data_IF_721047368868
#
_entry.id   IF_721047368868
#
_cell.length_a   1.000
_cell.length_b   1.000
_cell.length_c   1.000
_cell.angle_alpha   90.00
_cell.angle_beta   90.00
_cell.angle_gamma   90.00
#
_symmetry.space_group_name_H-M   'P 1'
#
loop_
_entity.id
_entity.type
_entity.pdbx_description
1 polymer ?
#
# COMPACT_ATOMS: atom_id res chain seq x y z
N UNK A 1 -22.73 5.43 2.43
CA UNK A 1 -23.14 7.02 1.66
C UNK A 1 -21.95 7.78 1.09
N UNK A 2 -22.66 7.83 0.07
CA UNK A 2 -21.52 8.94 -1.06
C UNK A 2 -21.64 10.18 -0.74
N UNK A 3 -20.01 10.59 -0.72
CA UNK A 3 -19.56 11.72 -0.41
C UNK A 3 -19.47 12.69 -1.85
N UNK A 4 -20.20 13.60 -2.11
CA UNK A 4 -20.04 14.66 -3.00
C UNK A 4 -18.86 16.27 -2.30
N UNK A 5 -17.85 16.57 -3.33
CA UNK A 5 -16.85 17.97 -3.56
C UNK A 5 -17.60 18.39 -2.20
N UNK A 6 -18.58 19.18 -2.42
CA UNK A 6 -19.62 20.12 -1.43
C UNK A 6 -19.97 19.53 -0.46
N UNK A 7 -19.94 18.35 0.14
CA UNK A 7 -20.44 18.03 1.25
C UNK A 7 -19.41 17.06 2.27
N UNK A 8 -18.20 16.97 1.62
CA UNK A 8 -17.44 15.97 2.23
C UNK A 8 -16.96 16.68 3.74
N UNK A 9 -16.79 18.24 3.63
CA UNK A 9 -16.29 18.75 4.43
C UNK A 9 -17.22 18.70 6.21
N UNK A 10 -18.27 19.12 5.50
CA UNK A 10 -19.39 19.07 6.52
C UNK A 10 -19.65 18.01 7.29
N UNK A 11 -19.13 16.57 6.49
CA UNK A 11 -19.48 15.65 7.13
C UNK A 11 -18.68 14.99 7.66
N UNK A 12 -18.13 15.16 7.16
CA UNK A 12 -16.14 14.78 8.13
C UNK A 12 -15.14 14.97 8.61
N UNK A 13 -15.53 16.87 8.79
CA UNK A 13 -14.47 17.94 9.39
C UNK A 13 -13.56 18.30 8.48
N UNK A 14 -13.47 17.54 7.23
CA UNK A 14 -12.18 17.51 6.35
C UNK A 14 -12.83 17.96 4.81
N UNK A 15 -12.09 18.66 3.85
CA UNK A 15 -12.44 18.82 2.68
C UNK A 15 -11.82 17.57 1.72
N UNK A 16 -12.46 17.13 0.76
CA UNK A 16 -12.52 16.30 -0.39
C UNK A 16 -10.76 15.80 -0.51
N UNK A 17 -10.14 16.78 -0.80
CA UNK A 17 -8.62 17.19 -1.31
C UNK A 17 -7.62 16.04 -0.27
N UNK A 18 -8.45 16.14 0.87
CA UNK A 18 -7.73 15.43 2.17
C UNK A 18 -7.29 14.08 2.35
N UNK A 19 -8.79 13.76 2.10
CA UNK A 19 -8.27 12.36 1.43
C UNK A 19 -7.92 11.92 0.16
N UNK A 20 -8.12 12.21 -0.79
CA UNK A 20 -7.38 12.40 -1.96
C UNK A 20 -5.83 12.49 -1.85
N UNK A 21 -5.17 13.13 -0.78
CA UNK A 21 -3.67 13.14 -0.67
C UNK A 21 -3.26 12.01 0.25
N UNK A 22 -4.51 11.50 1.05
CA UNK A 22 -4.03 10.48 2.22
C UNK A 22 -3.92 8.80 0.97
N UNK A 23 -4.66 9.23 -0.15
CA UNK A 23 -4.67 8.05 -0.73
C UNK A 23 -3.37 7.59 -1.81
N UNK A 24 -2.34 8.50 -1.82
CA UNK A 24 -1.53 8.76 -2.51
C UNK A 24 -1.21 8.86 -3.67
N UNK A 25 -2.66 8.82 -4.46
CA UNK A 25 -2.94 9.09 -5.92
C UNK A 25 -1.41 10.34 -5.86
N UNK A 26 -1.75 11.43 -5.83
CA UNK A 26 -0.88 12.55 -6.09
C UNK A 26 0.55 12.11 -6.34
N UNK A 27 1.33 11.56 -5.94
CA UNK A 27 2.43 10.71 -6.57
C UNK A 27 2.75 10.34 -7.88
N UNK A 28 1.21 9.79 -8.73
CA UNK A 28 1.45 9.94 -9.90
C UNK A 28 0.94 11.10 -10.36
N UNK A 29 0.00 11.73 -9.87
CA UNK A 29 -1.03 12.93 -10.54
C UNK A 29 -0.67 14.13 -9.81
N UNK A 30 0.52 14.93 -9.87
CA UNK A 30 0.44 15.79 -8.77
C UNK A 30 -0.66 17.10 -8.42
N UNK A 31 -1.02 17.46 -9.59
CA UNK A 31 -2.59 18.20 -9.20
C UNK A 31 -3.89 17.21 -9.86
N UNK A 32 -3.68 16.41 -9.27
CA UNK A 32 -5.30 14.85 -9.76
C UNK A 32 -6.04 15.67 -9.36
N UNK A 33 -7.83 16.18 -9.27
CA UNK A 33 -8.46 16.13 -9.43
C UNK A 33 -9.76 15.40 -9.25
N UNK A 34 -10.93 15.02 -9.10
CA UNK A 34 -12.00 13.84 -9.25
C UNK A 34 -12.26 13.82 -10.02
N UNK A 35 -12.44 14.92 -11.06
CA UNK A 35 -13.11 15.07 -12.35
C UNK A 35 -12.22 14.48 -13.57
N UNK A 36 -10.50 14.41 -13.26
CA UNK A 36 -9.30 13.79 -13.65
C UNK A 36 -9.99 11.87 -13.71
N UNK A 37 -10.35 11.54 -12.66
CA UNK A 37 -10.83 10.33 -12.76
C UNK A 37 -11.45 9.81 -13.73
N UNK A 38 -11.51 8.25 -14.38
CA UNK A 38 -12.67 7.97 -15.16
C UNK A 38 -13.81 7.53 -14.68
N UNK A 39 -13.65 7.21 -13.30
CA UNK A 39 -14.62 6.82 -12.72
C UNK A 39 -14.14 6.95 -11.34
N UNK A 40 -15.11 7.37 -10.02
CA UNK A 40 -14.84 7.64 -8.89
C UNK A 40 -15.74 7.37 -8.20
N UNK A 41 -15.82 6.47 -6.39
CA UNK A 41 -17.15 6.52 -5.59
C UNK A 41 -15.82 7.27 -4.63
N UNK A 42 -16.86 7.64 -3.27
CA UNK A 42 -16.24 8.38 -2.50
C UNK A 42 -17.46 7.56 -1.23
N UNK A 43 -17.29 6.84 -0.49
CA UNK A 43 -18.27 6.28 0.42
C UNK A 43 -17.99 6.97 2.04
N UNK A 44 -18.58 7.43 2.60
CA UNK A 44 -18.72 7.50 4.24
C UNK A 44 -19.66 6.06 5.05
N UNK A 45 -18.78 5.36 5.54
CA UNK A 45 -19.73 4.24 6.51
C UNK A 45 -18.72 4.14 7.80
N UNK A 46 -19.61 3.92 8.56
CA UNK A 46 -19.20 3.38 9.91
C UNK A 46 -17.66 4.38 10.84
N UNK A 47 -17.67 5.76 9.88
CA UNK A 47 -16.84 6.86 10.41
C UNK A 47 -15.88 6.64 9.17
N UNK A 48 -15.41 5.68 8.45
CA UNK A 48 -14.54 5.29 7.54
C UNK A 48 -14.70 5.57 6.10
N UNK A 49 -13.79 6.33 5.59
CA UNK A 49 -13.88 7.11 4.14
C UNK A 49 -13.32 5.72 3.36
N UNK A 50 -14.28 5.35 2.30
CA UNK A 50 -13.69 4.02 1.07
C UNK A 50 -13.58 5.41 -0.02
N UNK A 51 -12.34 5.45 -0.32
CA UNK A 51 -11.74 6.35 -1.97
C UNK A 51 -11.93 5.06 -2.77
N UNK A 52 -12.54 4.90 -3.86
CA UNK A 52 -12.12 4.43 -5.25
C UNK A 52 -12.05 4.80 -6.20
N UNK A 53 -11.01 4.79 -7.08
CA UNK A 53 -10.37 5.81 -8.44
C UNK A 53 -10.37 4.49 -9.63
N UNK A 54 -11.26 5.05 -10.84
CA UNK A 54 -10.40 4.35 -12.14
C UNK A 54 -9.58 5.74 -12.76
N UNK A 55 -7.94 5.17 -13.21
CA UNK A 55 -7.50 6.49 -13.83
C UNK A 55 -6.90 5.79 -15.55
N UNK A 56 -6.41 6.39 -15.90
CA UNK A 56 -5.64 6.03 -17.16
C UNK A 56 -4.04 5.20 -16.93
N UNK A 57 -3.88 5.37 -15.56
CA UNK A 57 -2.95 4.42 -14.78
C UNK A 57 -3.53 3.07 -13.92
N UNK A 58 -4.68 3.48 -13.51
CA UNK A 58 -5.30 1.96 -12.57
C UNK A 58 -6.55 1.95 -12.89
N UNK A 59 -6.92 0.57 -13.03
CA UNK A 59 -8.37 0.11 -13.27
C UNK A 59 -9.18 0.05 -12.23
N UNK A 60 -8.13 -0.42 -10.70
CA UNK A 60 -8.81 -0.79 -9.57
C UNK A 60 -7.77 0.28 -8.73
N UNK A 61 -8.25 1.48 -7.76
CA UNK A 61 -7.76 1.75 -6.65
C UNK A 61 -8.40 2.33 -6.16
N UNK A 62 -8.17 1.38 -5.05
CA UNK A 62 -9.01 2.11 -3.15
C UNK A 62 -8.08 1.89 -2.59
N UNK A 63 -8.83 2.51 -1.63
CA UNK A 63 -8.30 3.00 -0.21
C UNK A 63 -9.30 3.42 0.99
N UNK A 64 -9.01 2.71 2.47
CA UNK A 64 -10.11 3.01 3.36
C UNK A 64 -9.47 3.72 3.97
N UNK A 65 -9.91 4.92 4.71
CA UNK A 65 -9.20 5.90 6.03
C UNK A 65 -10.73 5.75 6.81
N UNK A 66 -9.67 5.52 8.58
CA UNK A 66 -9.93 5.69 9.40
C UNK A 66 -9.11 6.62 10.12
N UNK A 67 -10.21 7.79 10.42
CA UNK A 67 -9.36 8.99 10.99
C UNK A 67 -9.53 8.70 12.83
N UNK A 68 -10.23 8.51 13.42
CA UNK A 68 -10.40 7.88 14.29
C UNK A 68 -9.17 7.07 14.62
N UNK A 69 -9.26 5.77 14.32
CA UNK A 69 -8.27 4.69 14.42
C UNK A 69 -6.77 5.07 14.05
N UNK A 70 -6.18 6.13 13.42
CA UNK A 70 -5.29 7.24 12.47
C UNK A 70 -4.73 5.77 11.35
N UNK A 71 -5.70 4.73 10.52
CA UNK A 71 -5.39 3.77 10.37
C UNK A 71 -5.81 4.35 8.50
N UNK A 72 -5.12 3.89 7.30
CA UNK A 72 -5.02 3.61 5.93
C UNK A 72 -5.17 2.22 5.12
N UNK A 73 -6.07 1.64 5.00
CA UNK A 73 -5.90 0.20 4.36
C UNK A 73 -5.77 0.60 3.58
N UNK A 74 -4.91 0.08 2.63
CA UNK A 74 -4.67 -0.32 1.00
C UNK A 74 -5.15 -1.09 0.83
N UNK A 75 -6.51 -1.04 0.05
CA UNK A 75 -7.40 -2.22 -0.64
C UNK A 75 -7.18 -2.99 -1.45
N UNK A 76 -6.93 -1.86 -2.51
CA UNK A 76 -6.39 -2.25 -4.04
C UNK A 76 -6.00 -1.57 -4.84
N UNK A 77 -5.18 -1.95 -5.38
CA UNK A 77 -4.46 -1.51 -6.48
C UNK A 77 -3.75 -1.93 -7.93
N UNK A 78 -4.48 -2.15 -9.11
CA UNK A 78 -4.37 -2.28 -10.05
C UNK A 78 -3.38 -1.65 -11.24
N UNK A 79 -2.47 -1.83 -12.01
CA UNK A 79 -2.13 -1.11 -13.29
C UNK A 79 -2.86 -1.82 -14.27
N UNK A 80 -2.99 -0.18 -15.09
CA UNK A 80 -3.39 -0.45 -16.56
C UNK A 80 -1.85 -1.03 -17.39
N UNK A 81 -1.87 -1.84 -18.07
CA UNK A 81 -0.61 -2.19 -18.65
C UNK A 81 0.68 -2.54 -17.86
N UNK A 82 1.79 -2.57 -18.57
CA UNK A 82 2.97 -3.06 -17.98
C UNK A 82 3.27 -1.92 -16.79
N UNK A 83 2.93 -2.76 -16.09
CA UNK A 83 4.15 -2.27 -14.74
C UNK A 83 5.65 -1.61 -15.00
N UNK A 84 5.87 -0.53 -14.95
CA UNK A 84 6.95 -0.13 -14.70
C UNK A 84 7.68 0.00 -13.55
N UNK A 85 6.98 -0.45 -12.40
CA UNK A 85 7.70 -0.39 -11.02
C UNK A 85 7.57 0.86 -10.29
N UNK A 86 7.47 1.69 -11.07
CA UNK A 86 7.57 3.21 -10.97
C UNK A 86 6.16 3.92 -10.17
N UNK A 87 4.90 3.24 -9.95
CA UNK A 87 3.82 3.70 -9.89
C UNK A 87 3.41 3.14 -8.71
N UNK A 88 3.81 2.42 -8.05
CA UNK A 88 2.99 1.97 -6.67
C UNK A 88 3.60 2.24 -5.81
N UNK A 89 5.39 2.88 -5.97
CA UNK A 89 6.35 3.35 -5.15
C UNK A 89 5.85 4.40 -5.22
N UNK A 90 5.96 5.47 -5.96
CA UNK A 90 5.60 7.03 -6.21
C UNK A 90 3.68 7.06 -5.27
N UNK A 91 3.15 6.21 -5.51
CA UNK A 91 1.70 6.06 -4.77
C UNK A 91 2.25 6.04 -3.02
N UNK A 92 3.14 5.15 -2.69
CA UNK A 92 3.22 4.96 -1.36
C UNK A 92 4.67 5.75 -0.84
N UNK A 93 5.18 6.29 -1.33
CA UNK A 93 5.77 7.63 -1.45
C UNK A 93 4.98 8.77 -0.61
N UNK A 94 4.13 9.17 -1.64
CA UNK A 94 3.13 10.69 -1.57
C UNK A 94 2.13 10.04 -0.28
N UNK A 95 1.68 8.81 -0.27
CA UNK A 95 0.88 8.87 1.20
C UNK A 95 1.61 8.36 2.53
N UNK A 96 2.82 7.69 2.26
CA UNK A 96 3.61 7.96 3.29
C UNK A 96 4.06 9.26 3.90
N UNK A 97 4.39 10.75 3.06
CA UNK A 97 4.43 12.07 3.30
C UNK A 97 3.52 12.36 3.88
N UNK A 98 2.31 12.21 3.33
CA UNK A 98 0.50 12.85 3.46
C UNK A 98 0.22 12.59 4.86
N UNK A 99 0.40 10.81 5.09
CA UNK A 99 -0.33 10.04 5.86
C UNK A 99 0.33 10.56 7.46
N UNK A 100 1.62 10.78 7.39
CA UNK A 100 2.84 11.42 8.63
C UNK A 100 2.80 12.65 9.02
N UNK A 101 2.13 13.57 7.70
CA UNK A 101 1.90 14.73 8.42
C UNK A 101 1.07 15.29 8.73
N UNK A 102 0.05 14.08 8.37
CA UNK A 102 -1.29 13.85 9.70
C UNK A 102 -1.20 13.33 10.44
N UNK A 103 -0.30 13.06 11.01
CA UNK A 103 -0.15 11.88 12.06
C UNK A 103 -1.12 11.05 12.58
N UNK A 104 -1.30 10.06 11.05
CA UNK A 104 -1.54 8.40 10.91
C UNK A 104 -0.45 7.78 11.91
N UNK A 105 -0.92 6.60 12.53
CA UNK A 105 -0.14 5.95 13.14
C UNK A 105 0.48 4.24 12.17
N UNK A 106 -0.05 4.30 10.81
CA UNK A 106 0.04 2.92 10.23
C UNK A 106 -0.79 2.79 8.92
N UNK A 107 -0.09 2.91 8.04
CA UNK A 107 -1.16 2.04 7.17
C UNK A 107 -0.92 0.66 7.11
N UNK A 108 -1.88 0.00 6.50
CA UNK A 108 -2.58 -1.42 6.32
C UNK A 108 -2.75 -2.11 4.91
N UNK A 109 -2.35 -3.36 4.88
CA UNK A 109 -2.52 -3.87 3.69
C UNK A 109 -2.88 -5.37 3.68
N UNK A 110 -3.90 -5.95 2.92
CA UNK A 110 -3.47 -7.02 2.42
C UNK A 110 -2.82 -7.83 1.20
N UNK A 111 -2.11 -8.63 1.58
CA UNK A 111 -1.33 -8.01 0.53
C UNK A 111 -0.93 -10.06 0.15
N UNK A 112 -2.08 -10.79 -0.76
CA UNK A 112 -2.30 -11.85 -1.25
C UNK A 112 -2.24 -11.99 -2.91
N UNK A 113 -1.67 -13.05 -2.91
CA UNK A 113 -1.58 -13.62 -4.38
C UNK A 113 -2.46 -14.02 -5.38
N UNK A 114 -2.81 -13.23 -5.91
CA UNK A 114 -4.52 -13.37 -7.29
C UNK A 114 -3.48 -13.86 -8.42
N UNK A 115 -3.98 -15.64 -8.40
CA UNK A 115 -3.77 -16.25 -9.68
C UNK A 115 -4.97 -15.82 -10.52
N UNK A 116 -4.94 -14.60 -11.31
CA UNK A 116 -5.89 -14.35 -11.94
C UNK A 116 -5.44 -14.70 -13.61
N UNK A 117 -6.38 -14.85 -13.78
CA UNK A 117 -5.48 -15.47 -16.08
C UNK A 117 -4.78 -14.34 -16.17
N UNK A 118 -4.76 -12.97 -15.78
CA UNK A 118 -4.80 -11.96 -16.44
C UNK A 118 -3.09 -10.74 -15.75
N UNK A 119 -2.34 -11.46 -15.02
CA UNK A 119 -1.41 -11.28 -14.39
C UNK A 119 -0.88 -11.18 -13.22
N UNK A 120 0.08 -11.52 -12.91
CA UNK A 120 0.92 -11.62 -11.91
C UNK A 120 0.86 -10.28 -10.71
N UNK A 121 -0.10 -10.48 -9.80
CA UNK A 121 0.09 -9.35 -8.67
C UNK A 121 1.50 -9.52 -8.07
N UNK A 122 2.07 -8.48 -7.58
CA UNK A 122 3.65 -8.62 -7.01
C UNK A 122 3.35 -8.11 -5.92
N UNK A 123 2.29 -7.54 -5.60
CA UNK A 123 2.22 -6.42 -4.31
C UNK A 123 2.54 -7.22 -2.79
N UNK A 124 2.37 -8.63 -2.82
CA UNK A 124 2.61 -9.61 -1.91
C UNK A 124 3.97 -10.01 -1.54
N UNK A 125 4.46 -9.79 -3.26
CA UNK A 125 6.82 -9.82 -2.64
C UNK A 125 7.09 -8.82 -2.51
N UNK A 126 6.51 -7.33 -2.67
CA UNK A 126 6.70 -5.81 -3.00
C UNK A 126 6.79 -5.26 -1.35
N UNK A 127 5.67 -4.90 -0.92
CA UNK A 127 5.25 -4.53 0.55
C UNK A 127 6.24 -4.49 1.33
N UNK A 128 6.65 -5.78 1.58
CA UNK A 128 8.00 -5.65 2.76
C UNK A 128 9.20 -4.88 2.44
N UNK A 129 9.74 -5.18 1.22
CA UNK A 129 10.95 -4.18 0.75
C UNK A 129 10.39 -3.18 1.04
N UNK A 130 9.32 -2.27 0.79
CA UNK A 130 9.52 -1.13 1.37
C UNK A 130 8.94 -0.14 3.00
N UNK A 131 9.18 -1.72 4.15
CA UNK A 131 9.19 -1.46 5.15
C UNK A 131 7.85 -1.40 5.51
N UNK A 132 7.02 -2.43 5.00
CA UNK A 132 5.50 -3.34 5.60
C UNK A 132 6.40 -4.85 6.41
N UNK A 133 5.96 -4.64 7.64
CA UNK A 133 6.15 -5.91 8.43
C UNK A 133 4.74 -6.97 8.39
N UNK A 134 5.12 -8.12 8.68
CA UNK A 134 3.62 -8.82 8.50
C UNK A 134 3.24 -9.39 10.18
N UNK A 135 1.74 -9.18 10.18
CA UNK A 135 1.39 -8.52 10.98
C UNK A 135 1.42 -10.26 12.11
N UNK A 136 1.57 -10.27 13.61
CA UNK A 136 1.60 -10.82 14.42
C UNK A 136 0.77 -12.53 14.27
N UNK A 137 -0.09 -12.37 13.88
CA UNK A 137 -1.09 -13.69 13.24
C UNK A 137 -0.71 -14.65 12.12
N UNK A 138 -0.29 -13.84 11.46
CA UNK A 138 0.64 -14.18 9.71
C UNK A 138 2.19 -14.90 10.37
N UNK A 139 2.17 -13.95 10.86
CA UNK A 139 3.86 -13.96 11.26
C UNK A 139 3.85 -15.76 11.94
N UNK A 140 3.02 -15.58 12.76
CA UNK A 140 3.00 -17.32 13.34
C UNK A 140 3.17 -18.58 12.17
N UNK A 141 2.11 -18.28 11.55
CA UNK A 141 1.81 -19.35 10.35
C UNK A 141 3.18 -19.11 9.41
N UNK A 142 3.33 -17.97 9.01
CA UNK A 142 4.83 -17.83 8.35
C UNK A 142 6.17 -18.46 9.13
N UNK A 143 5.93 -18.19 10.45
CA UNK A 143 6.93 -19.20 11.19
C UNK A 143 6.86 -20.93 11.52
N UNK A 144 5.73 -21.40 11.21
CA UNK A 144 5.48 -22.39 11.22
C UNK A 144 5.70 -23.06 10.03
N UNK A 145 5.24 -21.86 9.03
CA UNK A 145 5.29 -23.02 7.40
C UNK A 145 7.04 -22.79 6.75
N UNK A 146 7.64 -22.13 7.10
CA UNK A 146 9.27 -21.98 7.47
C UNK A 146 9.80 -23.13 7.98
N UNK A 147 9.37 -23.62 9.39
CA UNK A 147 9.96 -24.47 9.78
C UNK A 147 9.71 -26.16 9.23
N UNK A 148 8.56 -26.15 8.70
CA UNK A 148 8.00 -27.18 8.08
C UNK A 148 8.70 -27.38 6.96
N UNK A 149 8.88 -26.09 5.50
CA UNK A 149 9.56 -26.60 4.46
C UNK A 149 11.26 -26.64 5.14
N UNK A 150 11.73 -26.43 6.09
CA UNK A 150 12.79 -26.87 6.52
C UNK A 150 14.04 -25.32 6.45
N UNK A 151 13.43 -24.28 6.20
CA UNK A 151 13.90 -22.97 6.11
C UNK A 151 13.94 -22.14 7.13
N UNK A 152 14.86 -21.06 7.49
CA UNK A 152 15.39 -20.50 8.81
C UNK A 152 14.76 -18.90 9.08
N UNK A 153 14.66 -18.45 7.48
CA UNK A 153 14.29 -17.06 7.67
C UNK A 153 12.98 -16.76 9.02
N UNK A 154 12.89 -15.56 9.37
CA UNK A 154 12.48 -15.45 10.81
C UNK A 154 11.34 -14.30 10.73
N UNK A 155 11.37 -13.84 9.19
CA UNK A 155 10.51 -12.82 8.97
C UNK A 155 10.41 -12.79 6.97
N UNK A 156 9.38 -12.40 6.26
CA UNK A 156 9.50 -12.87 4.59
C UNK A 156 10.38 -11.54 4.50
N UNK A 157 10.76 -10.33 4.92
CA UNK A 157 12.19 -9.36 4.42
C UNK A 157 13.31 -10.35 4.53
N UNK A 158 13.86 -11.34 5.53
CA UNK A 158 14.83 -12.30 5.39
C UNK A 158 14.64 -12.95 4.22
N UNK A 159 13.16 -13.83 4.18
CA UNK A 159 13.25 -14.56 3.04
C UNK A 159 13.42 -13.82 1.77
N UNK A 160 12.74 -12.98 0.72
CA UNK A 160 12.82 -12.29 -0.25
C UNK A 160 14.00 -11.50 -0.33
N UNK A 161 14.76 -11.66 0.93
CA UNK A 161 15.97 -10.80 0.85
C UNK A 161 17.11 -11.47 -0.66
N UNK A 162 17.03 -12.42 -0.66
CA UNK A 162 17.57 -13.79 -1.70
C UNK A 162 16.54 -14.26 -3.10
N UNK A 163 17.26 -14.35 -3.85
CA UNK A 163 17.01 -15.12 -5.39
C UNK A 163 15.83 -16.19 -4.87
N UNK A 164 16.31 -16.76 -4.26
CA UNK A 164 15.96 -18.73 -3.89
C UNK A 164 14.69 -18.12 -2.57
N UNK A 165 14.56 -17.21 -2.02
CA UNK A 165 13.57 -17.23 -1.36
C UNK A 165 12.65 -16.64 -1.68
N UNK A 166 12.84 -15.65 -2.82
CA UNK A 166 11.69 -14.85 -4.09
C UNK A 166 11.08 -15.89 -4.64
N UNK A 167 11.66 -16.82 -5.27
CA UNK A 167 11.21 -17.79 -5.85
C UNK A 167 10.53 -18.55 -5.30
N UNK A 168 10.90 -19.18 -3.86
CA UNK A 168 10.52 -20.44 -2.84
C UNK A 168 9.23 -18.95 -2.58
N UNK A 169 8.98 -17.91 -2.15
CA UNK A 169 7.83 -17.74 -2.16
C UNK A 169 6.69 -17.34 -3.19
N UNK A 170 7.33 -16.88 -4.25
CA UNK A 170 6.33 -17.01 -5.54
C UNK A 170 5.77 -18.00 -5.97
N UNK A 171 6.50 -18.98 -5.41
CA UNK A 171 5.91 -21.13 -5.74
C UNK A 171 4.63 -20.99 -4.13
N UNK A 172 5.63 -21.12 -3.30
CA UNK A 172 4.56 -21.30 -2.31
C UNK A 172 3.94 -20.32 -1.40
N UNK A 173 4.43 -18.87 -1.38
CA UNK A 173 3.38 -17.99 -0.78
C UNK A 173 2.12 -17.85 -1.51
N UNK A 174 1.60 -17.18 -0.63
CA UNK A 174 -0.28 -17.03 -1.04
C UNK A 174 -0.44 -15.64 -0.31
N UNK A 175 -1.00 -15.53 1.14
CA UNK A 175 -1.48 -14.29 1.48
C UNK A 175 -0.78 -13.67 3.03
N UNK A 176 -0.15 -12.47 3.13
CA UNK A 176 -0.34 -11.87 4.31
C UNK A 176 -0.76 -10.87 4.70
N UNK A 177 -1.21 -10.31 5.85
CA UNK A 177 -1.45 -9.12 6.37
C UNK A 177 -0.07 -7.75 7.06
N UNK A 178 0.00 -7.07 6.13
CA UNK A 178 0.70 -5.79 6.31
C UNK A 178 0.56 -4.74 7.10
N UNK A 179 1.63 -3.91 8.07
CA UNK A 179 1.14 -3.34 8.14
C UNK A 179 3.12 -2.44 8.68
N UNK A 180 2.58 -1.07 8.02
CA UNK A 180 3.76 0.54 8.18
C UNK A 180 3.04 0.89 9.07
N UNK A 181 4.69 1.28 10.08
CA UNK A 181 4.04 1.78 11.09
C UNK A 181 4.90 3.57 10.67
N UNK A 182 3.97 4.70 10.66
CA UNK A 182 4.27 5.79 10.29
C UNK A 182 5.04 6.35 11.35
N UNK A 183 5.52 6.19 12.50
CA UNK A 183 6.22 6.91 13.56
C UNK A 183 7.45 7.20 13.13
N UNK A 184 8.24 8.66 13.18
CA UNK A 184 9.36 8.96 12.69
C UNK A 184 10.63 7.68 12.79
N UNK A 185 10.79 7.02 13.47
CA UNK A 185 11.85 6.47 14.45
C UNK A 185 11.41 4.66 13.95
N UNK A 186 10.40 4.41 13.83
CA UNK A 186 10.07 3.10 13.18
C UNK A 186 10.84 2.30 12.60
N UNK A 187 10.52 1.25 12.85
CA UNK A 187 11.59 -0.02 11.48
C UNK A 187 11.01 0.30 10.15
N UNK A 188 9.37 0.74 9.91
CA UNK A 188 9.23 0.76 8.33
C UNK A 188 9.61 1.86 8.24
N UNK A 189 9.56 3.05 8.88
CA UNK A 189 10.00 4.57 8.49
C UNK A 189 11.48 4.34 7.75
N UNK A 190 12.51 3.44 8.84
CA UNK A 190 14.26 3.09 8.72
C UNK A 190 14.34 2.91 7.07
N UNK A 191 13.48 1.93 7.24
CA UNK A 191 13.63 0.72 5.76
C UNK A 191 12.86 1.59 4.43
N UNK A 192 11.61 2.05 4.69
CA UNK A 192 11.57 2.87 3.64
C UNK A 192 12.05 4.27 2.87
N UNK A 193 12.95 4.78 4.40
CA UNK A 193 13.87 5.83 4.08
C UNK A 193 15.07 5.48 3.12
N UNK A 194 15.73 3.97 3.34
CA UNK A 194 16.85 3.01 2.35
C UNK A 194 16.36 2.77 1.21
N UNK A 195 15.45 1.81 1.03
CA UNK A 195 14.68 1.70 -0.55
C UNK A 195 14.80 3.39 -1.02
N UNK A 196 14.21 4.47 0.00
CA UNK A 196 14.54 6.07 -0.94
C UNK A 196 15.93 5.88 -1.77
N UNK A 197 16.68 5.95 -0.89
CA UNK A 197 18.31 6.15 -1.40
C UNK A 197 18.49 5.01 -2.27
N UNK A 198 18.55 4.32 -2.24
CA UNK A 198 18.94 2.84 -3.15
C UNK A 198 18.36 3.31 -4.70
N UNK A 199 16.88 3.56 -4.78
CA UNK A 199 16.41 3.69 -5.57
C UNK A 199 17.24 5.19 -6.75
N UNK A 200 17.03 6.18 -5.63
CA UNK A 200 17.57 7.18 -6.64
C UNK A 200 19.15 6.82 -7.40
N UNK A 201 19.74 6.55 -6.12
CA UNK A 201 21.16 5.92 -7.48
C UNK A 201 20.91 5.06 -8.54
N UNK A 202 19.75 4.81 -8.99
CA UNK A 202 19.44 3.56 -10.13
C UNK A 202 19.48 4.43 -11.28
N UNK A 203 18.66 5.50 -10.99
CA UNK A 203 17.99 6.61 -12.46
C UNK A 203 19.31 7.36 -12.58
N UNK A 204 20.45 7.56 -12.17
CA UNK A 204 21.63 8.29 -12.37
C UNK A 204 22.96 7.07 -13.27
N UNK A 205 22.33 6.10 -13.36
CA UNK A 205 23.13 4.62 -14.21
C UNK A 205 22.26 4.68 -15.52
#
# INVERSE_FOLDING_TARGET
>A
MYLKEHNCEERTGFPIEYYINLSGIKGIYPDFRLQDARDHEIKLENKRITIELETDRFSDFSRTIDNHQKIILNNLMVNRGKSDGGASWKVLQSQVRYAAKHNFDKLIVDAYRELAKNGDYIGYLLWCKYGYYMQDEDLKDFTEFMKKSGRKEKNLDELIATVEGQEFWKEYGDRWNGEFDLQKNSWSRKKFAKALLERRDRWFL
#
